data_IF_950785166896
#
_entry.id   IF_950785166896
#
_cell.length_a   1.000
_cell.length_b   1.000
_cell.length_c   1.000
_cell.angle_alpha   90.00
_cell.angle_beta   90.00
_cell.angle_gamma   90.00
#
_symmetry.space_group_name_H-M   'P 1'
#
loop_
_entity.id
_entity.type
_entity.pdbx_description
1 polymer ?
#
# COMPACT_ATOMS: atom_id res chain seq x y z
N UNK A 1 -3.79 19.98 -2.32
CA UNK A 1 -4.25 18.97 -3.88
C UNK A 1 -4.83 17.85 -2.83
N UNK A 2 -5.72 17.34 -3.36
CA UNK A 2 -6.29 16.40 -2.72
C UNK A 2 -5.29 14.93 -3.46
N UNK A 3 -4.99 13.77 -2.65
CA UNK A 3 -4.10 12.88 -2.60
C UNK A 3 -4.88 11.48 -2.62
N UNK A 4 -5.15 10.72 -4.33
CA UNK A 4 -5.86 9.32 -3.77
C UNK A 4 -4.26 8.53 -4.06
N UNK A 5 -4.36 7.45 -3.37
CA UNK A 5 -4.14 6.40 -3.19
C UNK A 5 -4.73 5.33 -3.53
N UNK A 6 -3.82 4.24 -4.38
CA UNK A 6 -4.13 3.25 -5.18
C UNK A 6 -3.83 1.91 -4.47
N UNK A 7 -4.60 0.67 -4.55
CA UNK A 7 -3.78 -0.33 -3.86
C UNK A 7 -4.20 -1.53 -4.72
N UNK A 8 -3.86 -2.27 -5.43
CA UNK A 8 -3.86 -3.06 -6.55
C UNK A 8 -4.54 -4.20 -5.71
N UNK A 9 -5.11 -5.03 -6.48
CA UNK A 9 -6.40 -6.59 -6.11
C UNK A 9 -4.97 -6.94 -6.54
N UNK A 10 -5.59 -8.36 -6.85
CA UNK A 10 -4.85 -9.70 -7.15
C UNK A 10 -5.17 -10.77 -5.99
N UNK A 11 -5.80 -10.79 -5.29
CA UNK A 11 -6.39 -12.09 -4.28
C UNK A 11 -5.19 -12.05 -3.35
N UNK A 12 -4.83 -11.09 -2.96
CA UNK A 12 -3.53 -11.17 -2.17
C UNK A 12 -1.81 -12.00 -2.34
N UNK A 13 -2.35 -12.52 -3.43
CA UNK A 13 -1.42 -13.36 -4.53
C UNK A 13 -0.58 -12.53 -5.15
N UNK A 14 -0.77 -11.69 -5.99
CA UNK A 14 -0.45 -11.23 -7.56
C UNK A 14 -0.88 -10.01 -7.66
N UNK A 15 -0.05 -9.25 -8.19
CA UNK A 15 -0.88 -7.77 -8.79
C UNK A 15 1.06 -6.58 -8.09
N UNK A 16 0.53 -5.37 -9.11
CA UNK A 16 1.53 -4.67 -8.66
C UNK A 16 1.17 -3.51 -8.35
N UNK A 17 1.78 -2.41 -8.40
CA UNK A 17 1.00 -0.49 -8.33
C UNK A 17 1.60 -0.01 -9.14
N UNK A 18 2.07 -0.87 -10.33
CA UNK A 18 2.13 -0.26 -11.75
C UNK A 18 0.96 -0.57 -12.63
N UNK A 19 -0.15 -1.35 -12.20
CA UNK A 19 -0.75 -1.78 -12.85
C UNK A 19 -1.92 -0.44 -13.32
N UNK A 20 -1.72 0.43 -12.26
CA UNK A 20 -2.49 2.08 -12.65
C UNK A 20 -1.87 3.12 -13.14
N UNK A 21 -2.49 3.45 -13.83
CA UNK A 21 -2.17 4.33 -14.90
C UNK A 21 -2.83 5.79 -14.02
N UNK A 22 -2.13 6.59 -13.20
CA UNK A 22 -2.47 7.63 -12.81
C UNK A 22 -2.46 9.13 -13.73
N UNK A 23 -2.27 8.93 -14.90
CA UNK A 23 -2.45 10.32 -15.67
C UNK A 23 -3.87 10.40 -16.14
N UNK A 24 -4.76 9.58 -15.99
CA UNK A 24 -6.34 9.82 -15.73
C UNK A 24 -6.31 11.04 -14.53
N UNK A 25 -5.80 10.92 -13.60
CA UNK A 25 -6.16 11.77 -12.42
C UNK A 25 -5.58 12.98 -12.33
N UNK A 26 -4.11 13.17 -12.92
CA UNK A 26 -3.16 14.14 -12.84
C UNK A 26 -3.62 15.38 -13.59
N UNK A 27 -4.41 14.69 -15.02
CA UNK A 27 -4.31 15.32 -15.87
C UNK A 27 -5.74 16.71 -15.93
N UNK A 28 -6.16 15.90 -14.93
CA UNK A 28 -8.04 16.82 -14.92
C UNK A 28 -8.60 17.44 -13.76
N UNK A 29 -7.88 17.05 -12.79
CA UNK A 29 -8.49 17.28 -11.62
C UNK A 29 -7.65 18.27 -10.37
N UNK A 30 -6.54 18.20 -10.74
CA UNK A 30 -5.15 18.58 -9.91
C UNK A 30 -4.72 17.67 -8.85
N UNK A 31 -5.06 16.39 -8.88
CA UNK A 31 -4.85 15.42 -8.03
C UNK A 31 -3.72 14.21 -8.14
N UNK A 32 -3.22 14.42 -6.83
CA UNK A 32 -1.61 13.36 -6.57
C UNK A 32 -2.46 11.92 -6.72
N UNK A 33 -1.80 11.34 -7.80
CA UNK A 33 -2.21 9.71 -7.44
C UNK A 33 -0.89 8.94 -7.03
N UNK A 34 -0.94 8.27 -6.15
CA UNK A 34 -0.26 7.73 -5.82
C UNK A 34 0.00 6.17 -5.56
N UNK A 35 0.28 5.29 -6.35
CA UNK A 35 0.41 3.72 -6.36
C UNK A 35 1.09 3.22 -5.15
N UNK A 36 0.79 1.94 -4.27
CA UNK A 36 1.59 1.82 -3.68
C UNK A 36 1.68 -0.34 -3.84
N UNK A 37 3.35 -0.46 -3.49
CA UNK A 37 3.24 -1.81 -3.65
C UNK A 37 3.27 -2.59 -1.86
N UNK A 38 2.86 -3.51 -1.84
CA UNK A 38 2.87 -4.73 -0.78
C UNK A 38 2.82 -5.98 -0.64
N UNK A 39 3.56 -6.78 0.25
CA UNK A 39 3.80 -7.83 0.19
C UNK A 39 2.96 -8.94 -0.01
N UNK A 40 3.05 -9.70 -0.69
CA UNK A 40 1.78 -11.09 -1.27
C UNK A 40 2.15 -12.37 -0.95
N UNK A 41 1.28 -12.82 -1.17
CA UNK A 41 1.03 -14.33 -0.51
C UNK A 41 2.16 -14.49 0.41
N UNK A 42 2.93 -15.74 0.95
CA UNK A 42 3.51 -16.24 1.89
C UNK A 42 4.22 -14.92 2.88
N UNK A 43 4.79 -14.21 2.05
CA UNK A 43 5.69 -12.65 2.37
C UNK A 43 4.56 -11.78 3.11
N UNK A 44 3.59 -11.52 3.04
CA UNK A 44 2.60 -10.61 3.30
C UNK A 44 1.66 -11.69 4.37
N UNK A 45 0.85 -12.54 4.31
CA UNK A 45 -0.26 -13.54 4.95
C UNK A 45 0.28 -14.39 5.38
N UNK A 46 1.00 -14.55 5.80
CA UNK A 46 1.67 -15.90 6.49
C UNK A 46 0.94 -15.47 8.07
N UNK A 47 0.96 -16.37 8.67
CA UNK A 47 0.13 -16.24 10.01
C UNK A 47 0.82 -17.29 11.02
N UNK A 48 1.93 -17.26 11.56
CA UNK A 48 2.44 -17.69 13.09
C UNK A 48 2.40 -17.05 14.05
N UNK A 49 1.13 -16.52 14.36
CA UNK A 49 1.04 -15.88 16.14
C UNK A 49 0.67 -17.45 16.96
N UNK A 50 0.76 -18.39 16.82
CA UNK A 50 0.71 -19.52 17.48
C UNK A 50 2.54 -19.91 18.30
N UNK A 51 3.04 -19.76 17.41
CA UNK A 51 4.75 -19.28 17.69
C UNK A 51 5.44 -18.35 18.30
N UNK A 52 5.81 -18.46 20.00
CA UNK A 52 5.75 -17.15 21.06
C UNK A 52 7.04 -16.81 20.19
N UNK A 53 7.62 -16.87 19.42
CA UNK A 53 8.88 -16.41 18.67
C UNK A 53 8.69 -15.49 17.46
N UNK A 54 7.35 -16.47 16.55
CA UNK A 54 7.44 -15.59 15.12
C UNK A 54 6.11 -14.92 15.64
N UNK A 55 5.08 -14.59 16.65
CA UNK A 55 3.84 -14.13 16.99
C UNK A 55 4.06 -12.33 16.27
N UNK A 56 4.87 -11.54 15.79
CA UNK A 56 4.74 -10.79 14.83
C UNK A 56 4.49 -11.14 13.29
N UNK A 57 4.53 -12.14 12.74
CA UNK A 57 4.56 -12.45 11.47
C UNK A 57 3.08 -12.73 11.43
N UNK A 58 2.04 -11.43 10.67
CA UNK A 58 0.71 -11.45 10.48
C UNK A 58 0.24 -10.39 9.84
N UNK A 59 -0.13 -10.81 8.44
CA UNK A 59 -0.83 -9.60 7.78
C UNK A 59 0.05 -8.41 7.58
N UNK A 60 1.22 -8.87 7.43
CA UNK A 60 2.38 -7.96 6.50
C UNK A 60 1.92 -6.96 5.72
N UNK A 61 1.65 -7.66 4.85
CA UNK A 61 0.75 -6.97 3.87
C UNK A 61 0.24 -5.76 4.07
N UNK A 62 -0.84 -5.89 5.05
CA UNK A 62 -2.17 -5.00 5.59
C UNK A 62 -0.71 -4.08 5.97
N UNK A 63 -0.32 -4.64 7.22
CA UNK A 63 1.18 -3.74 7.59
C UNK A 63 1.85 -2.86 6.82
N UNK A 64 2.58 -3.30 5.42
CA UNK A 64 3.03 -2.16 4.46
C UNK A 64 2.01 -1.10 4.11
N UNK A 65 0.28 -1.80 3.60
CA UNK A 65 -0.32 -0.64 3.48
C UNK A 65 -0.46 0.55 4.66
N UNK A 66 -0.40 0.19 5.62
CA UNK A 66 -1.11 1.37 6.86
C UNK A 66 0.68 1.91 7.36
N UNK A 67 1.63 1.64 7.01
CA UNK A 67 2.83 2.30 7.13
C UNK A 67 2.99 3.44 5.88
N UNK A 68 2.75 2.36 4.47
CA UNK A 68 2.87 3.66 3.79
C UNK A 68 1.93 4.94 3.57
N UNK A 69 0.68 4.58 4.09
CA UNK A 69 -0.33 5.36 4.32
C UNK A 69 0.05 6.61 5.44
N UNK A 70 0.50 5.90 6.56
CA UNK A 70 1.14 7.13 7.64
C UNK A 70 2.40 7.53 7.04
N UNK A 71 2.70 7.16 6.22
CA UNK A 71 4.47 7.79 5.43
C UNK A 71 3.71 8.54 4.40
N UNK A 72 2.68 8.48 3.66
CA UNK A 72 2.10 9.77 2.55
C UNK A 72 1.20 10.78 3.18
N UNK A 73 0.80 10.46 5.00
CA UNK A 73 0.18 11.56 5.36
C UNK A 73 1.08 12.34 5.55
N UNK A 74 2.21 12.08 6.56
CA UNK A 74 3.50 12.68 6.85
C UNK A 74 4.12 13.24 6.02
N UNK A 75 4.47 13.39 4.36
CA UNK A 75 4.65 13.60 3.95
C UNK A 75 3.95 14.98 2.77
N UNK A 76 2.28 14.58 3.02
CA UNK A 76 1.83 15.37 2.68
C UNK A 76 1.23 16.80 3.33
N UNK A 77 1.73 16.43 4.49
CA UNK A 77 1.93 17.65 5.65
C UNK A 77 3.28 18.39 5.62
N UNK A 78 4.25 18.40 4.87
CA UNK A 78 5.20 18.92 3.98
C UNK A 78 4.82 19.33 2.62
N UNK A 79 4.07 20.19 2.25
CA UNK A 79 3.81 20.67 1.30
C UNK A 79 4.42 20.48 0.00
N UNK A 80 3.91 20.21 -0.95
CA UNK A 80 4.79 19.96 -2.40
C UNK A 80 4.56 21.24 -2.70
#
# INVERSE_FOLDING_TARGET
>A
MPVVVWVHGGGMTGGSGMGMNGHAFADKDSIICITINYRLGVFGFMYMVRYTRLRNIRHNGLQDCMMALQWIRKISCFRW
#
